data_IF_759108939605
#
_entry.id   IF_759108939605
#
_cell.length_a   1.000
_cell.length_b   1.000
_cell.length_c   1.000
_cell.angle_alpha   90.00
_cell.angle_beta   90.00
_cell.angle_gamma   90.00
#
_symmetry.space_group_name_H-M   'P 1'
#
loop_
_entity.id
_entity.type
_entity.pdbx_description
1 polymer ?
#
# COMPACT_ATOMS: atom_id res chain seq x y z
N UNK A 1 7.07 0.77 5.43
CA UNK A 1 7.31 1.85 4.28
C UNK A 1 6.16 1.64 3.21
N UNK A 2 5.30 2.34 2.88
CA UNK A 2 4.58 1.65 1.70
C UNK A 2 5.18 2.17 0.37
N UNK A 3 5.69 3.17 0.49
CA UNK A 3 7.07 3.29 -1.25
C UNK A 3 8.44 2.53 -0.59
N UNK A 4 8.55 1.76 -1.44
CA UNK A 4 10.09 0.82 -1.31
C UNK A 4 11.01 1.00 -2.78
N UNK A 5 11.80 1.10 -2.65
CA UNK A 5 13.08 0.59 -3.53
C UNK A 5 13.33 -0.91 -3.93
N UNK A 6 13.06 -1.43 -4.92
CA UNK A 6 13.37 -2.43 -5.27
C UNK A 6 14.96 -3.07 -5.20
N UNK A 7 15.02 -3.96 -4.37
CA UNK A 7 16.69 -4.30 -4.14
C UNK A 7 17.23 -4.20 -5.01
N UNK A 8 16.99 -4.77 -6.13
CA UNK A 8 18.13 -5.22 -7.45
C UNK A 8 17.90 -3.77 -8.86
N UNK A 9 16.75 -3.50 -8.89
CA UNK A 9 16.56 -2.79 -10.44
C UNK A 9 16.11 -0.86 -9.37
N UNK A 10 16.50 -0.84 -8.39
CA UNK A 10 16.55 0.73 -7.76
C UNK A 10 14.68 1.23 -8.02
N UNK A 11 14.02 0.81 -8.87
CA UNK A 11 12.81 1.48 -8.92
C UNK A 11 11.81 1.49 -7.74
N UNK A 12 11.10 2.02 -7.92
CA UNK A 12 9.92 2.75 -6.50
C UNK A 12 8.94 1.86 -7.30
N UNK A 13 8.50 1.23 -5.69
CA UNK A 13 7.50 0.43 -5.98
C UNK A 13 7.00 0.33 -4.68
N UNK A 14 5.15 0.42 -4.77
CA UNK A 14 4.02 0.03 -3.61
C UNK A 14 4.03 -0.84 -3.21
N UNK A 15 5.08 -0.97 -2.08
CA UNK A 15 4.76 -2.34 -0.87
C UNK A 15 3.85 -2.11 0.23
N UNK A 16 2.12 -2.38 -0.57
CA UNK A 16 1.60 -2.97 0.57
C UNK A 16 0.50 -3.48 0.03
N UNK A 17 0.25 -4.38 1.47
CA UNK A 17 -0.62 -5.55 0.60
C UNK A 17 -1.76 -5.97 1.95
N UNK A 18 -2.95 -5.76 1.45
CA UNK A 18 -4.57 -5.94 2.60
C UNK A 18 -3.71 -7.27 3.39
N UNK A 19 -3.50 -8.51 3.15
CA UNK A 19 -3.35 -9.24 4.34
C UNK A 19 -2.52 -8.68 4.90
N UNK A 20 -1.29 -8.12 4.95
CA UNK A 20 0.12 -8.14 5.78
C UNK A 20 -0.37 -6.75 6.42
N UNK A 21 -0.34 -5.53 5.96
CA UNK A 21 -0.26 -4.10 5.54
C UNK A 21 -1.61 -3.88 6.75
N UNK A 22 -1.06 -3.62 7.89
CA UNK A 22 -2.47 -3.18 9.01
C UNK A 22 -2.19 -1.76 8.89
N UNK A 23 -1.25 -0.70 9.24
CA UNK A 23 -1.97 0.62 9.34
C UNK A 23 -0.65 1.39 8.96
N UNK A 24 -0.80 2.59 8.84
CA UNK A 24 0.13 3.61 8.60
C UNK A 24 0.91 4.28 9.65
N UNK A 25 2.21 4.21 10.02
CA UNK A 25 3.08 4.47 11.16
C UNK A 25 3.10 6.13 11.19
N UNK A 26 2.26 6.60 11.96
CA UNK A 26 2.26 8.30 12.11
C UNK A 26 1.39 8.89 11.44
N UNK A 27 0.51 8.03 11.34
CA UNK A 27 -1.37 8.64 10.97
C UNK A 27 -2.44 7.83 12.20
N UNK A 28 -3.36 9.02 12.29
CA UNK A 28 -4.18 8.40 13.14
C UNK A 28 -5.35 7.08 12.02
N UNK A 29 -5.98 6.37 12.80
CA UNK A 29 -6.37 5.77 12.45
C UNK A 29 -7.67 5.78 11.19
N UNK A 30 -8.71 6.74 11.50
CA UNK A 30 -8.97 6.88 9.81
C UNK A 30 -8.66 7.34 8.78
N UNK A 31 -8.15 8.00 8.95
CA UNK A 31 -6.60 8.45 7.68
C UNK A 31 -5.79 7.39 6.93
N UNK A 32 -5.24 6.72 7.87
CA UNK A 32 -4.53 5.16 7.72
C UNK A 32 -5.56 4.50 6.99
N UNK A 33 -6.70 4.17 7.41
CA UNK A 33 -7.51 3.34 7.03
C UNK A 33 -8.25 3.84 5.58
N UNK A 34 -8.05 4.89 5.05
CA UNK A 34 -8.42 5.70 4.14
C UNK A 34 -7.62 5.55 2.72
N UNK A 35 -6.22 5.69 3.59
CA UNK A 35 -5.01 5.85 2.34
C UNK A 35 -5.06 4.47 2.29
N UNK A 36 -5.54 3.60 2.98
CA UNK A 36 -4.99 2.40 2.55
C UNK A 36 -5.82 1.23 1.56
N UNK A 37 -7.10 1.75 2.48
CA UNK A 37 -8.45 1.56 0.92
C UNK A 37 -8.34 1.72 -0.24
N UNK A 38 -7.84 3.59 -0.20
CA UNK A 38 -7.55 4.13 -1.71
C UNK A 38 -6.04 3.38 -2.65
N UNK A 39 -5.14 2.96 -1.80
CA UNK A 39 -4.15 1.91 -2.23
C UNK A 39 -4.73 0.68 -2.67
N UNK A 40 -5.51 -0.69 -1.96
CA UNK A 40 -5.82 -1.50 -2.43
C UNK A 40 -6.81 -1.32 -3.63
N UNK A 41 -7.91 -0.52 -3.64
CA UNK A 41 -8.65 -0.26 -4.67
C UNK A 41 -7.95 -0.53 -5.98
N UNK A 42 -6.56 0.55 -5.66
CA UNK A 42 -5.93 0.56 -7.36
C UNK A 42 -5.86 -0.65 -7.74
N UNK A 43 -4.65 -1.69 -6.54
CA UNK A 43 -4.31 -2.93 -7.08
C UNK A 43 -5.19 -3.42 -7.53
N UNK A 44 -6.14 -3.93 -7.36
CA UNK A 44 -7.57 -4.18 -7.81
C UNK A 44 -8.00 -3.84 -9.27
N UNK A 45 -7.04 -2.71 -9.57
CA UNK A 45 -7.70 -2.24 -11.16
C UNK A 45 -7.18 -3.68 -11.82
N UNK A 46 -8.03 -3.93 -13.28
CA UNK A 46 -7.86 -5.19 -14.38
C UNK A 46 -6.99 -4.88 -14.72
N UNK A 47 -6.58 -3.24 -15.12
CA UNK A 47 -4.90 -2.72 -16.13
C UNK A 47 -3.94 -3.88 -15.59
N UNK A 48 -3.66 -3.51 -14.03
CA UNK A 48 -2.52 -4.21 -13.41
C UNK A 48 -3.21 -5.56 -13.10
N UNK A 49 -3.95 -6.42 -14.12
CA UNK A 49 -4.01 -7.81 -13.42
C UNK A 49 -3.14 -8.55 -14.97
N UNK A 50 -2.66 -9.63 -14.34
CA UNK A 50 -2.41 -10.64 -15.25
C UNK A 50 -2.92 -12.09 -15.02
N UNK A 51 -3.52 -12.92 -15.59
CA UNK A 51 -4.32 -13.81 -15.25
C UNK A 51 -3.50 -15.32 -16.04
N UNK A 52 -2.90 -15.98 -14.61
CA UNK A 52 -2.51 -16.90 -15.77
C UNK A 52 -3.68 -18.15 -15.60
N UNK A 53 -3.15 -19.18 -16.89
CA UNK A 53 -3.74 -20.25 -16.59
C UNK A 53 -3.01 -21.17 -16.96
N UNK A 54 -2.94 -22.09 -15.79
CA UNK A 54 -2.16 -23.25 -15.64
C UNK A 54 -2.05 -24.18 -16.84
N UNK A 55 -1.19 -24.99 -17.13
CA UNK A 55 -1.09 -26.19 -17.62
C UNK A 55 -0.01 -27.21 -17.03
N UNK A 56 -0.52 -28.58 -17.27
CA UNK A 56 0.59 -29.23 -16.72
C UNK A 56 1.94 -29.32 -16.96
N UNK A 57 3.03 -29.09 -16.11
CA UNK A 57 4.38 -28.94 -16.31
C UNK A 57 4.68 -27.39 -16.87
N UNK A 58 4.04 -26.56 -16.18
CA UNK A 58 4.11 -25.53 -16.40
C UNK A 58 5.52 -25.06 -15.28
N UNK A 59 6.24 -23.95 -15.37
CA UNK A 59 6.61 -23.58 -14.37
C UNK A 59 7.13 -21.69 -14.56
N UNK A 60 6.39 -20.96 -13.66
CA UNK A 60 5.88 -19.74 -13.20
C UNK A 60 6.63 -19.43 -11.93
N UNK A 61 7.58 -18.07 -12.92
CA UNK A 61 8.53 -17.52 -11.77
C UNK A 61 7.77 -16.27 -11.47
N UNK A 62 8.14 -15.56 -10.41
CA UNK A 62 7.62 -14.27 -10.07
C UNK A 62 8.46 -13.58 -8.97
N UNK A 63 8.60 -12.26 -9.10
CA UNK A 63 9.30 -11.45 -8.24
C UNK A 63 8.42 -10.73 -6.97
N UNK A 64 8.37 -11.58 -5.70
CA UNK A 64 7.75 -11.07 -4.75
C UNK A 64 7.74 -9.50 -3.94
N UNK A 65 9.05 -8.98 -4.38
CA UNK A 65 8.80 -7.53 -4.22
C UNK A 65 8.22 -6.68 -4.79
N UNK A 66 7.50 -6.51 -6.09
CA UNK A 66 6.76 -5.86 -7.11
C UNK A 66 5.51 -6.78 -7.19
N UNK A 67 5.13 -8.15 -7.13
CA UNK A 67 4.26 -8.42 -7.82
C UNK A 67 3.54 -8.87 -6.58
N UNK A 68 1.92 -8.99 -6.12
CA UNK A 68 1.47 -9.28 -5.52
C UNK A 68 0.16 -10.81 -6.49
N UNK A 69 -0.50 -11.66 -5.68
CA UNK A 69 -0.89 -13.05 -6.46
C UNK A 69 -1.56 -13.45 -5.49
N UNK A 70 -3.09 -13.36 -5.99
CA UNK A 70 -4.06 -14.86 -5.75
C UNK A 70 -4.58 -16.04 -5.93
N UNK A 71 -4.33 -17.04 -5.82
CA UNK A 71 -4.97 -18.07 -6.07
C UNK A 71 -6.64 -17.99 -6.31
N UNK A 72 -7.01 -18.74 -7.32
CA UNK A 72 -8.57 -18.76 -7.74
C UNK A 72 -8.82 -20.12 -7.11
N UNK A 73 -10.47 -19.97 -6.82
CA UNK A 73 -10.93 -21.63 -6.47
C UNK A 73 -12.19 -22.08 -7.30
N UNK A 74 -11.42 -21.43 -9.19
CA UNK A 74 -12.44 -21.89 -10.12
C UNK A 74 -12.54 -22.99 -10.94
N UNK A 75 -11.47 -23.75 -10.25
CA UNK A 75 -10.97 -25.04 -10.48
C UNK A 75 -12.29 -26.78 -10.15
N UNK A 76 -12.66 -26.03 -9.15
CA UNK A 76 -13.56 -26.72 -8.61
C UNK A 76 -14.96 -27.49 -9.62
N UNK A 77 -14.87 -29.26 -10.06
CA UNK A 77 -14.39 -29.94 -8.81
C UNK A 77 -12.92 -30.93 -9.12
N UNK A 78 -12.53 -30.38 -9.88
CA UNK A 78 -11.29 -30.78 -10.63
C UNK A 78 -9.93 -30.79 -9.41
N UNK A 79 -9.46 -32.07 -9.12
CA UNK A 79 -8.30 -31.61 -8.54
C UNK A 79 -7.02 -30.60 -9.08
N UNK A 80 -6.59 -29.95 -8.29
CA UNK A 80 -5.57 -29.01 -8.46
C UNK A 80 -3.91 -29.47 -7.63
N UNK A 81 -3.30 -29.64 -8.05
CA UNK A 81 -1.77 -29.97 -7.32
C UNK A 81 -0.68 -29.11 -7.70
N UNK A 82 0.18 -28.43 -7.09
CA UNK A 82 1.04 -27.29 -7.13
C UNK A 82 1.92 -27.48 -6.27
N UNK A 83 3.44 -27.43 -6.66
CA UNK A 83 4.35 -27.15 -6.06
C UNK A 83 5.06 -25.67 -5.86
N UNK A 84 5.60 -25.49 -4.46
CA UNK A 84 5.77 -23.72 -4.72
C UNK A 84 7.42 -23.95 -4.10
N UNK A 85 8.30 -23.50 -4.30
CA UNK A 85 9.51 -23.02 -4.31
C UNK A 85 10.13 -21.32 -3.66
N UNK A 86 10.56 -20.92 -3.00
CA UNK A 86 10.83 -19.44 -2.55
C UNK A 86 12.06 -19.34 -2.28
N UNK A 87 12.76 -18.80 -3.09
CA UNK A 87 14.23 -18.08 -3.11
C UNK A 87 14.30 -17.19 -2.90
N UNK A 88 14.88 -17.06 -1.72
CA UNK A 88 15.10 -16.22 -0.87
C UNK A 88 16.26 -15.08 -1.34
N UNK A 89 15.75 -13.86 -1.60
CA UNK A 89 17.32 -12.79 -1.45
C UNK A 89 17.95 -12.36 -0.57
N UNK A 90 19.01 -12.24 -1.04
CA UNK A 90 20.34 -11.63 -0.11
C UNK A 90 19.87 -9.84 0.86
N UNK A 91 18.33 -8.87 -0.09
CA UNK A 91 18.32 -8.13 0.30
C UNK A 91 17.18 -7.47 0.66
N UNK A 92 16.63 -7.08 1.01
CA UNK A 92 15.06 -6.55 1.60
C UNK A 92 14.70 -5.59 0.49
N UNK A 93 13.61 -5.18 0.32
CA UNK A 93 13.04 -3.81 -0.41
C UNK A 93 13.84 -2.12 0.82
N UNK A 94 14.31 -1.24 0.69
CA UNK A 94 14.79 -0.34 1.42
C UNK A 94 13.72 0.52 1.16
N UNK A 95 13.41 1.60 1.99
CA UNK A 95 13.22 2.89 2.53
C UNK A 95 13.42 3.65 1.54
N UNK A 96 12.62 4.42 0.67
CA UNK A 96 12.89 5.34 -0.07
C UNK A 96 12.92 7.01 0.06
N UNK A 97 12.33 6.81 1.72
CA UNK A 97 12.37 8.03 1.94
C UNK A 97 13.56 8.04 3.74
N UNK A 98 14.55 8.66 3.69
CA UNK A 98 15.19 8.98 5.09
C UNK A 98 14.13 9.11 5.88
N UNK A 99 14.92 8.28 7.03
CA UNK A 99 13.88 8.70 7.89
C UNK A 99 13.71 9.68 8.70
N UNK A 100 12.37 9.90 8.24
CA UNK A 100 12.03 11.53 8.72
C UNK A 100 12.00 11.48 10.35
N UNK A 101 12.76 12.97 10.62
CA UNK A 101 12.65 13.12 11.96
C UNK A 101 11.38 13.31 12.48
N UNK A 102 10.64 12.64 13.44
CA UNK A 102 9.39 13.00 13.87
C UNK A 102 8.99 14.13 14.31
N UNK A 103 9.52 15.02 14.39
CA UNK A 103 8.87 16.88 14.45
C UNK A 103 8.79 17.31 13.62
N UNK A 104 9.37 16.60 12.22
CA UNK A 104 8.98 17.30 11.20
C UNK A 104 7.63 16.96 10.50
N UNK A 105 7.32 15.77 10.54
CA UNK A 105 6.06 15.02 10.47
C UNK A 105 4.90 16.16 10.80
N UNK A 106 4.86 16.01 12.66
CA UNK A 106 3.86 17.19 13.16
C UNK A 106 3.34 18.33 12.66
N UNK A 107 4.62 19.41 12.02
CA UNK A 107 4.40 20.59 11.58
C UNK A 107 3.74 20.38 9.95
N UNK A 108 4.14 19.68 9.74
CA UNK A 108 3.11 19.66 7.95
C UNK A 108 1.95 19.01 7.51
N UNK A 109 1.49 18.66 8.97
CA UNK A 109 0.00 17.38 8.80
C UNK A 109 -1.28 18.32 9.73
N UNK A 110 -0.63 19.48 10.50
CA UNK A 110 -2.01 20.73 10.95
C UNK A 110 -2.18 21.50 9.35
N UNK A 111 -2.80 21.48 9.01
CA UNK A 111 -3.07 23.23 9.15
C UNK A 111 -3.48 23.97 9.72
N UNK A 112 -2.87 25.07 10.38
CA UNK A 112 -3.58 26.07 10.76
C UNK A 112 -5.03 25.85 11.57
N UNK A 113 -5.26 25.20 12.63
CA UNK A 113 -6.62 25.67 13.24
C UNK A 113 -7.10 26.87 13.10
N UNK A 114 -8.31 26.75 11.34
CA UNK A 114 -8.62 28.29 11.87
C UNK A 114 -9.72 28.24 13.05
N UNK A 115 -9.67 29.07 13.86
CA UNK A 115 -10.23 29.45 14.72
C UNK A 115 -11.35 29.85 14.45
N UNK A 116 -12.40 29.34 14.29
CA UNK A 116 -14.07 29.94 14.29
C UNK A 116 -14.54 30.59 15.15
N UNK A 117 -13.87 31.17 16.47
CA UNK A 117 -14.35 32.12 17.29
C UNK A 117 -14.35 33.35 17.05
N UNK A 118 -13.78 33.73 15.57
CA UNK A 118 -13.43 34.97 15.71
C UNK A 118 -14.52 35.50 14.42
N UNK A 119 -15.52 34.69 13.91
CA UNK A 119 -16.44 35.20 12.91
C UNK A 119 -17.57 35.97 13.88
N UNK A 120 -17.85 35.19 15.39
CA UNK A 120 -19.43 36.00 15.94
C UNK A 120 -19.44 37.06 16.52
N UNK A 121 -18.09 38.07 16.82
CA UNK A 121 -17.97 39.27 17.08
C UNK A 121 -18.02 40.20 15.82
N UNK A 122 -18.40 40.49 14.73
CA UNK A 122 -18.19 41.21 13.75
C UNK A 122 -19.70 41.49 13.41
N UNK A 123 -20.53 40.43 13.78
CA UNK A 123 -22.62 40.85 13.26
C UNK A 123 -22.98 41.82 14.50
N UNK A 124 -22.00 41.97 15.54
CA UNK A 124 -23.26 42.93 16.88
C UNK A 124 -22.92 44.17 16.68
N UNK A 125 -22.39 45.02 15.83
CA UNK A 125 -21.75 46.04 15.53
C UNK A 125 -22.22 47.00 14.51
N UNK A 126 -23.06 46.32 13.72
CA UNK A 126 -24.20 46.97 12.32
C UNK A 126 -25.40 46.86 12.54
N UNK A 127 -26.48 47.14 13.77
CA UNK A 127 -27.30 47.65 14.21
C UNK A 127 -27.49 48.89 14.97
#
# INVERSE_FOLDING_TARGET
DLISVHSVTGKKILFVNPQFTRYIKGMEEEESTAILNLLYAKTLRHEYHYRHQWQPNMLVFWDNQTVQHSALHDYYPQRRMMERVTVGGTHRPKSDVPAADPSTLRKNLMPPIMDFADSRQKRQHDR
#
